data_IF_975328764034
#
_entry.id   IF_975328764034
#
_cell.length_a   1.000
_cell.length_b   1.000
_cell.length_c   1.000
_cell.angle_alpha   90.00
_cell.angle_beta   90.00
_cell.angle_gamma   90.00
#
_symmetry.space_group_name_H-M   'P 1'
#
loop_
_entity.id
_entity.type
_entity.pdbx_description
1 polymer ?
#
# COMPACT_ATOMS: atom_id res chain seq x y z
N UNK A 1 -7.83 -13.80 1.61
CA UNK A 1 -7.65 -14.67 2.68
C UNK A 1 -7.01 -13.55 4.06
N UNK A 2 -8.08 -13.88 4.88
CA UNK A 2 -7.75 -12.99 5.83
C UNK A 2 -6.64 -13.74 6.81
N UNK A 3 -5.27 -13.49 6.54
CA UNK A 3 -3.93 -13.75 7.27
C UNK A 3 -3.27 -12.75 8.57
N UNK A 4 -3.64 -11.86 8.08
CA UNK A 4 -4.10 -10.66 9.19
C UNK A 4 -4.83 -10.79 10.42
N UNK A 5 -4.11 -10.94 11.50
CA UNK A 5 -4.99 -11.17 12.65
C UNK A 5 -4.85 -9.60 13.01
N UNK A 6 -4.05 -8.72 13.62
CA UNK A 6 -3.64 -7.21 13.75
C UNK A 6 -3.00 -6.44 13.27
N UNK A 7 -4.15 -5.59 12.01
CA UNK A 7 -3.23 -4.87 11.10
C UNK A 7 -3.01 -3.42 12.27
N UNK A 8 -1.75 -3.11 12.20
CA UNK A 8 -1.29 -1.78 12.82
C UNK A 8 -0.44 -0.68 11.63
N UNK A 9 -1.40 0.45 11.79
CA UNK A 9 -1.09 1.52 10.65
C UNK A 9 -0.53 2.48 11.92
N UNK A 10 0.25 3.76 10.82
CA UNK A 10 0.45 5.17 11.56
C UNK A 10 -0.65 5.95 11.07
N UNK A 11 -0.60 6.26 12.19
CA UNK A 11 -1.96 7.31 11.74
C UNK A 11 -1.64 8.33 10.85
N UNK A 12 -0.11 8.62 10.39
CA UNK A 12 0.11 10.33 9.62
C UNK A 12 0.81 9.30 8.33
N UNK A 13 0.16 8.15 7.87
CA UNK A 13 0.43 7.43 6.87
C UNK A 13 0.00 8.16 5.65
N UNK A 14 0.89 8.61 4.99
CA UNK A 14 0.86 9.86 4.08
C UNK A 14 0.70 8.82 2.66
N UNK A 15 0.10 8.01 2.24
CA UNK A 15 -0.21 6.82 1.29
C UNK A 15 -1.50 7.18 0.91
N UNK A 16 -1.99 7.40 -0.30
CA UNK A 16 -2.75 7.82 -1.08
C UNK A 16 -3.20 6.30 -2.05
N UNK A 17 -4.54 5.34 -1.86
CA UNK A 17 -4.91 4.56 -2.88
C UNK A 17 -5.59 4.93 -4.08
N UNK A 18 -5.24 4.98 -5.57
CA UNK A 18 -5.79 5.32 -6.19
C UNK A 18 -6.06 4.26 -6.91
N UNK A 19 -7.37 4.45 -7.41
CA UNK A 19 -8.19 3.36 -8.78
C UNK A 19 -7.87 3.88 -10.24
N UNK A 20 -7.24 4.00 -11.15
CA UNK A 20 -7.01 4.38 -12.29
C UNK A 20 -7.54 3.15 -12.93
N UNK A 21 -7.88 3.99 -14.08
CA UNK A 21 -8.91 3.08 -15.27
C UNK A 21 -7.77 3.51 -16.80
N UNK A 22 -7.42 2.63 -17.37
CA UNK A 22 -6.68 2.75 -18.48
C UNK A 22 -8.23 2.96 -19.93
N UNK A 23 -8.03 3.94 -20.65
CA UNK A 23 -8.85 4.53 -21.05
C UNK A 23 -9.08 3.50 -22.43
N UNK A 24 -7.76 2.79 -22.83
CA UNK A 24 -7.23 2.08 -24.17
C UNK A 24 -7.97 0.64 -23.78
N UNK A 25 -7.78 0.34 -22.74
CA UNK A 25 -7.75 -1.49 -22.56
C UNK A 25 -9.29 -1.89 -21.82
N UNK A 26 -9.12 -0.48 -20.89
CA UNK A 26 -10.02 -0.58 -19.82
C UNK A 26 -10.42 -0.88 -18.48
N UNK A 27 -8.89 -1.74 -18.22
CA UNK A 27 -8.20 -1.66 -17.30
C UNK A 27 -8.17 -1.40 -16.28
N UNK A 28 -8.24 -1.73 -14.71
CA UNK A 28 -8.60 -1.15 -13.85
C UNK A 28 -7.63 -1.44 -13.29
N UNK A 29 -6.40 -0.34 -12.90
CA UNK A 29 -5.05 -1.11 -11.89
C UNK A 29 -5.29 0.52 -10.95
N UNK A 30 -4.68 -0.50 -9.69
CA UNK A 30 -4.86 -0.30 -8.15
C UNK A 30 -3.16 0.21 -7.98
N UNK A 31 -3.40 1.43 -7.96
CA UNK A 31 -1.68 2.22 -7.12
C UNK A 31 -1.71 2.96 -5.58
N UNK A 32 -0.74 2.72 -5.16
CA UNK A 32 -0.49 3.55 -3.91
C UNK A 32 0.74 4.38 -3.99
N UNK A 33 0.30 5.19 -3.94
CA UNK A 33 1.32 6.41 -4.23
C UNK A 33 1.38 7.40 -2.54
N UNK A 34 2.61 7.29 -2.72
CA UNK A 34 2.61 8.68 -1.73
C UNK A 34 3.13 10.05 -2.06
N UNK A 35 2.90 10.88 -1.11
CA UNK A 35 3.15 12.45 -2.03
C UNK A 35 4.29 12.62 -3.17
N UNK A 36 5.27 12.09 -3.16
CA UNK A 36 6.38 12.02 -3.53
C UNK A 36 5.87 11.91 -5.15
N UNK A 37 5.52 10.62 -4.88
CA UNK A 37 5.00 9.72 -6.74
C UNK A 37 3.52 10.59 -6.82
N UNK A 38 3.05 10.99 -6.35
CA UNK A 38 1.43 11.76 -6.58
C UNK A 38 2.04 12.85 -7.52
N UNK A 39 2.83 13.52 -7.24
CA UNK A 39 3.82 14.41 -7.67
C UNK A 39 4.63 14.45 -9.30
N UNK A 40 4.78 13.19 -9.32
CA UNK A 40 5.05 12.47 -10.89
C UNK A 40 3.96 11.96 -11.70
N UNK A 41 3.81 12.63 -12.63
CA UNK A 41 2.98 12.04 -13.77
C UNK A 41 3.24 11.49 -14.63
N UNK A 42 4.14 10.57 -14.66
CA UNK A 42 4.19 9.29 -15.04
C UNK A 42 3.55 8.19 -14.25
N UNK A 43 3.45 8.37 -12.96
CA UNK A 43 2.63 7.51 -12.02
C UNK A 43 1.54 7.40 -12.74
N UNK A 44 0.89 8.05 -13.54
CA UNK A 44 -0.44 8.07 -14.20
C UNK A 44 -0.43 7.58 -15.72
N UNK A 45 1.01 7.20 -15.83
CA UNK A 45 0.65 6.72 -17.17
C UNK A 45 0.72 5.62 -17.30
N UNK A 46 0.29 4.74 -18.24
CA UNK A 46 0.95 3.04 -18.52
C UNK A 46 1.99 3.14 -18.89
N UNK A 47 3.04 1.70 -18.67
CA UNK A 47 4.00 1.56 -18.74
C UNK A 47 4.49 1.16 -20.31
N UNK A 48 3.54 0.72 -20.48
CA UNK A 48 3.59 -0.43 -22.11
C UNK A 48 3.06 0.30 -23.13
N UNK A 49 1.75 1.49 -23.22
CA UNK A 49 1.25 2.00 -24.14
C UNK A 49 1.19 3.26 -23.99
N UNK A 50 2.01 3.78 -22.58
CA UNK A 50 2.23 5.55 -22.58
C UNK A 50 1.20 6.53 -22.51
N UNK A 51 -0.22 5.48 -22.74
CA UNK A 51 -1.99 6.38 -22.80
C UNK A 51 -1.77 6.55 -20.67
N UNK A 52 -2.51 8.04 -20.93
CA UNK A 52 -2.91 8.62 -19.67
C UNK A 52 -3.91 7.53 -18.87
N UNK A 53 -3.75 7.14 -17.95
CA UNK A 53 -4.57 6.52 -16.55
C UNK A 53 -5.81 7.66 -16.75
N UNK A 54 -6.78 7.64 -16.37
CA UNK A 54 -7.86 8.27 -16.02
C UNK A 54 -7.91 7.96 -14.55
N UNK A 55 -8.23 9.25 -13.48
CA UNK A 55 -8.33 8.86 -11.88
C UNK A 55 -9.84 8.39 -11.94
N UNK A 56 -10.04 7.44 -11.55
CA UNK A 56 -11.89 7.34 -10.82
C UNK A 56 -12.17 7.31 -10.03
N UNK A 57 -11.19 6.69 -9.12
CA UNK A 57 -11.17 6.66 -7.54
C UNK A 57 -9.91 7.63 -6.64
N UNK A 58 -9.67 8.36 -5.80
CA UNK A 58 -8.76 8.62 -4.71
C UNK A 58 -9.21 8.45 -3.15
N UNK A 59 -8.67 7.53 -2.33
CA UNK A 59 -9.00 7.31 -1.33
C UNK A 59 -7.96 7.34 0.12
N UNK A 60 -7.35 8.06 0.72
CA UNK A 60 -6.66 7.80 1.95
C UNK A 60 -6.60 6.50 1.91
N UNK A 61 -5.06 5.81 1.62
CA UNK A 61 -4.99 4.33 2.81
C UNK A 61 -5.97 4.06 3.66
N UNK A 62 -5.81 4.84 4.41
CA UNK A 62 -5.79 4.76 6.13
C UNK A 62 -7.30 4.73 6.27
N UNK A 63 -8.48 5.53 5.47
CA UNK A 63 -9.60 5.45 5.15
C UNK A 63 -10.42 4.22 4.89
N UNK A 64 -9.19 3.63 3.77
CA UNK A 64 -9.71 2.33 2.56
C UNK A 64 -9.59 1.33 3.80
N UNK A 65 -8.72 1.32 4.93
CA UNK A 65 -8.02 -0.01 5.87
C UNK A 65 -9.49 0.72 6.74
N UNK A 66 -10.11 1.77 7.12
CA UNK A 66 -10.97 1.83 8.42
C UNK A 66 -12.52 0.99 7.47
N UNK A 67 -12.57 1.20 6.44
CA UNK A 67 -13.44 0.71 5.88
C UNK A 67 -13.95 -0.67 5.41
N UNK A 68 -12.63 -1.37 5.15
CA UNK A 68 -12.76 -2.54 4.69
C UNK A 68 -11.95 -3.84 6.26
N UNK A 69 -11.58 -3.21 6.71
CA UNK A 69 -10.62 -4.15 7.86
C UNK A 69 -12.15 -5.19 8.59
N UNK A 70 -13.05 -5.03 8.42
CA UNK A 70 -13.84 -5.90 8.47
C UNK A 70 -14.25 -7.05 7.67
N UNK A 71 -14.28 -6.87 6.46
CA UNK A 71 -14.35 -7.72 5.86
C UNK A 71 -12.77 -8.59 5.58
N UNK A 72 -11.77 -8.00 5.83
CA UNK A 72 -11.13 -9.05 6.19
C UNK A 72 -10.93 -10.16 7.53
N UNK A 73 -11.64 -9.53 8.46
CA UNK A 73 -12.05 -10.27 9.85
C UNK A 73 -10.49 -9.84 10.55
N UNK A 74 -9.63 -8.90 10.56
CA UNK A 74 -8.49 -8.18 10.76
C UNK A 74 -9.19 -6.97 12.20
N UNK A 75 -8.19 -6.92 13.34
CA UNK A 75 -8.10 -5.86 13.91
C UNK A 75 -7.77 -4.53 13.48
N UNK A 76 -8.01 -3.41 13.35
CA UNK A 76 -7.23 -2.05 13.41
C UNK A 76 -6.62 -1.34 13.90
N UNK A 77 -5.59 -1.56 14.37
CA UNK A 77 -4.75 -0.34 15.57
C UNK A 77 -4.20 0.78 14.57
N UNK A 78 -4.38 1.77 15.28
CA UNK A 78 -3.69 2.95 14.84
C UNK A 78 -2.55 3.53 15.98
N UNK A 79 -1.05 3.79 15.60
CA UNK A 79 0.10 4.26 16.47
C UNK A 79 0.17 4.90 16.01
N UNK A 80 1.32 5.97 17.13
CA UNK A 80 1.72 7.20 16.94
C UNK A 80 3.53 6.87 16.74
N UNK A 81 4.11 8.01 16.59
CA UNK A 81 5.60 8.15 16.48
C UNK A 81 6.33 8.32 17.78
N UNK A 82 5.55 8.65 18.86
CA UNK A 82 5.78 9.11 20.24
C UNK A 82 6.53 7.98 21.38
N UNK A 83 6.36 6.91 21.17
CA UNK A 83 7.66 5.63 21.92
C UNK A 83 8.87 5.49 20.75
N UNK A 84 9.46 4.97 21.58
CA UNK A 84 10.73 4.18 20.37
C UNK A 84 10.25 3.44 19.76
N UNK A 85 9.22 2.49 19.87
CA UNK A 85 9.22 1.50 19.03
C UNK A 85 8.11 2.00 17.94
N UNK A 86 7.32 3.25 18.37
CA UNK A 86 6.69 3.85 17.23
C UNK A 86 7.35 4.46 16.38
N UNK A 87 8.13 5.50 17.17
CA UNK A 87 9.12 5.70 15.89
C UNK A 87 10.27 4.66 15.02
N UNK A 88 10.36 3.71 15.67
CA UNK A 88 11.30 2.75 15.29
C UNK A 88 9.80 2.19 13.60
N UNK A 89 9.10 2.00 14.13
CA UNK A 89 7.90 0.98 12.96
C UNK A 89 7.80 2.51 11.87
N UNK A 90 7.29 3.50 12.23
CA UNK A 90 7.07 4.59 11.25
C UNK A 90 8.37 5.23 10.44
N UNK A 91 9.79 4.95 10.78
CA UNK A 91 10.91 4.89 10.28
C UNK A 91 11.36 3.92 9.21
N UNK A 92 11.49 2.56 9.70
CA UNK A 92 12.09 1.50 9.60
C UNK A 92 11.21 0.68 8.48
N UNK A 93 9.99 0.57 9.35
CA UNK A 93 8.88 -0.42 8.16
C UNK A 93 7.92 0.58 7.33
N UNK A 94 8.24 1.63 6.94
CA UNK A 94 7.17 2.59 6.35
C UNK A 94 5.63 2.74 6.81
N UNK A 95 5.80 2.30 8.41
CA UNK A 95 4.16 2.60 9.13
C UNK A 95 3.17 2.31 8.73
N UNK A 96 3.40 0.89 7.71
CA UNK A 96 2.54 -0.24 7.87
C UNK A 96 3.22 -1.79 7.97
N UNK A 97 1.99 -2.34 8.56
CA UNK A 97 2.52 -3.47 9.55
C UNK A 97 1.84 -4.39 10.06
N UNK A 98 1.19 -5.87 9.86
CA UNK A 98 0.31 -6.82 10.76
C UNK A 98 0.95 -7.98 11.21
N UNK A 99 0.23 -8.01 12.08
CA UNK A 99 0.56 -9.44 13.36
C UNK A 99 -0.54 -10.45 12.46
N UNK A 100 0.52 -11.68 11.91
CA UNK A 100 -0.27 -12.64 11.16
C UNK A 100 -0.94 -13.75 12.49
N UNK A 101 -2.31 -14.28 12.08
CA UNK A 101 -2.66 -15.23 12.89
C UNK A 101 -1.99 -16.51 13.15
N UNK A 102 -1.25 -17.30 11.64
CA UNK A 102 -0.46 -18.53 11.61
C UNK A 102 0.78 -18.08 10.82
N UNK A 103 1.79 -19.02 11.02
CA UNK A 103 2.89 -18.68 10.42
C UNK A 103 2.51 -18.71 8.80
N UNK A 104 3.41 -17.67 8.20
CA UNK A 104 2.48 -18.00 6.70
C UNK A 104 4.25 -17.64 5.80
N UNK A 105 4.56 -19.02 4.97
CA UNK A 105 5.81 -18.86 3.86
C UNK A 105 5.57 -17.30 3.23
N UNK A 106 6.37 -16.50 3.37
CA UNK A 106 5.95 -15.49 2.62
C UNK A 106 6.69 -15.59 1.73
N UNK A 107 7.64 -16.54 1.41
CA UNK A 107 8.89 -16.72 0.29
C UNK A 107 7.86 -17.38 -1.28
N UNK A 108 6.55 -17.96 -0.98
CA UNK A 108 6.12 -18.51 -2.03
C UNK A 108 5.64 -17.38 -2.67
N UNK A 109 5.13 -15.94 -2.08
CA UNK A 109 4.62 -14.49 -3.19
C UNK A 109 6.05 -14.18 -3.28
N UNK A 110 7.02 -13.89 -3.19
CA UNK A 110 8.48 -13.40 -3.60
C UNK A 110 8.27 -14.08 -5.86
N UNK A 111 7.88 -14.92 -5.68
CA UNK A 111 7.51 -15.19 -6.77
C UNK A 111 6.84 -15.26 -8.02
N UNK A 112 5.57 -14.27 -7.57
CA UNK A 112 4.55 -13.78 -8.26
C UNK A 112 4.55 -12.66 -8.40
N UNK A 113 6.14 -11.59 -7.84
CA UNK A 113 6.15 -9.99 -7.29
C UNK A 113 7.16 -9.94 -8.58
N UNK A 114 7.34 -10.28 -10.40
CA UNK A 114 7.82 -10.21 -11.40
C UNK A 114 7.62 -8.42 -11.88
N UNK A 115 6.85 -7.58 -11.03
CA UNK A 115 6.77 -6.28 -11.19
C UNK A 115 7.70 -5.56 -10.38
N UNK A 116 9.17 -5.49 -10.70
CA UNK A 116 9.93 -4.41 -10.88
C UNK A 116 10.24 -3.39 -9.77
N UNK A 117 9.53 -3.96 -8.33
CA UNK A 117 9.84 -2.75 -7.14
C UNK A 117 11.29 -3.29 -6.39
N UNK A 118 12.29 -2.44 -7.29
CA UNK A 118 13.82 -2.38 -6.78
C UNK A 118 14.73 -1.69 -5.62
N UNK A 119 13.78 -2.45 -4.12
CA UNK A 119 14.46 -2.08 -3.61
C UNK A 119 15.67 -1.51 -3.02
N UNK A 120 16.01 -0.34 -3.44
CA UNK A 120 16.98 0.39 -3.26
C UNK A 120 18.01 0.48 -1.74
N UNK A 121 18.48 -0.92 -1.41
CA UNK A 121 19.15 -0.75 0.22
C UNK A 121 20.48 0.01 0.30
N UNK A 122 20.39 1.25 -0.08
CA UNK A 122 21.64 2.19 0.03
C UNK A 122 22.19 2.16 1.80
N UNK A 123 23.00 2.06 1.83
CA UNK A 123 24.03 1.75 3.58
C UNK A 123 23.92 3.05 4.09
#
# INVERSE_FOLDING_TARGET
MGAIDTLIVWENLDIVRYELKNSSTGEIIIKHLNKEQEADQNNFRDLNTNAELEVQDKKPLLEWFAEQYRQFGCTLEFVTNKSQEGSQFCRGFGGIGGILRYQVDVRAFDELSDDGEVYDDSE
#
